data_IF_879143739178
#
_entry.id   IF_879143739178
#
_cell.length_a   1.000
_cell.length_b   1.000
_cell.length_c   1.000
_cell.angle_alpha   90.00
_cell.angle_beta   90.00
_cell.angle_gamma   90.00
#
_symmetry.space_group_name_H-M   'P 1'
#
loop_
_entity.id
_entity.type
_entity.pdbx_description
1 polymer ?
#
# COMPACT_ATOMS: atom_id res chain seq x y z
N UNK A 1 -34.76 -0.81 -2.09
CA UNK A 1 -34.33 -0.60 -3.51
C UNK A 1 -32.79 -1.65 -3.61
N UNK A 2 -32.89 -2.41 -4.20
CA UNK A 2 -31.47 -3.37 -4.22
C UNK A 2 -30.33 -2.59 -4.99
N UNK A 3 -29.41 -2.52 -4.22
CA UNK A 3 -27.88 -1.49 -4.74
C UNK A 3 -26.76 -3.16 -4.97
N UNK A 4 -26.28 -2.29 -6.39
CA UNK A 4 -25.40 -3.19 -7.30
C UNK A 4 -24.14 -2.65 -6.44
N UNK A 5 -23.00 -4.12 -6.01
CA UNK A 5 -22.12 -3.63 -5.74
C UNK A 5 -21.85 -3.88 -4.36
N UNK A 6 -23.20 -3.95 -3.02
CA UNK A 6 -22.98 -3.73 -2.03
C UNK A 6 -23.57 -5.01 -1.46
N UNK A 7 -23.14 -5.41 -0.21
CA UNK A 7 -23.85 -6.25 0.73
C UNK A 7 -25.07 -5.32 1.36
N UNK A 8 -26.04 -6.44 1.56
CA UNK A 8 -27.46 -6.45 1.43
C UNK A 8 -27.87 -7.47 2.70
N UNK A 9 -29.08 -7.10 3.48
CA UNK A 9 -30.08 -8.27 4.45
C UNK A 9 -31.12 -7.76 4.05
N UNK A 10 -31.67 -8.95 2.75
CA UNK A 10 -32.94 -8.70 2.37
C UNK A 10 -33.62 -10.51 2.41
N UNK A 11 -35.19 -10.18 2.53
CA UNK A 11 -35.71 -11.23 2.75
C UNK A 11 -36.50 -12.44 2.01
N UNK A 12 -36.56 -13.29 1.66
CA UNK A 12 -36.99 -13.93 0.84
C UNK A 12 -38.78 -14.41 0.54
N UNK A 13 -38.27 -13.89 -0.75
CA UNK A 13 -40.23 -13.36 -1.33
C UNK A 13 -40.72 -14.95 -2.06
N UNK A 14 -39.84 -15.43 -2.15
CA UNK A 14 -40.38 -16.26 -3.77
C UNK A 14 -39.46 -17.51 -3.79
N UNK A 15 -39.81 -19.10 -3.76
CA UNK A 15 -38.79 -20.04 -3.92
C UNK A 15 -38.92 -20.79 -5.42
N UNK A 16 -38.09 -20.83 -6.23
CA UNK A 16 -37.92 -21.48 -7.49
C UNK A 16 -37.04 -22.67 -7.63
N UNK A 17 -37.18 -23.31 -8.63
CA UNK A 17 -36.51 -24.49 -8.90
C UNK A 17 -34.73 -23.92 -9.61
N UNK A 18 -34.59 -22.83 -9.45
CA UNK A 18 -33.49 -21.88 -9.94
C UNK A 18 -32.87 -21.33 -8.84
N UNK A 19 -33.47 -21.33 -7.66
CA UNK A 19 -33.41 -20.59 -6.83
C UNK A 19 -34.53 -19.76 -5.81
N UNK A 20 -33.65 -18.65 -4.89
CA UNK A 20 -34.93 -18.14 -4.05
C UNK A 20 -34.71 -16.84 -4.90
N UNK A 21 -35.80 -15.96 -4.64
CA UNK A 21 -35.89 -14.23 -5.41
C UNK A 21 -35.81 -13.84 -4.10
N UNK A 22 -34.80 -12.64 -3.52
CA UNK A 22 -34.97 -12.25 -2.51
C UNK A 22 -35.02 -10.24 -2.74
N UNK A 23 -35.86 -9.83 -2.07
CA UNK A 23 -36.12 -8.43 -1.27
C UNK A 23 -37.44 -7.83 -1.83
N UNK A 24 -38.45 -7.52 -2.90
CA UNK A 24 -39.81 -7.19 -2.68
C UNK A 24 -40.24 -7.40 -3.42
N UNK A 25 -41.74 -7.41 -3.98
CA UNK A 25 -42.15 -8.04 -5.11
C UNK A 25 -42.06 -6.89 -6.27
N UNK A 26 -41.91 -5.79 -6.02
CA UNK A 26 -41.53 -4.23 -7.05
C UNK A 26 -39.82 -4.65 -7.24
N UNK A 27 -38.92 -4.84 -6.57
CA UNK A 27 -37.91 -4.66 -6.64
C UNK A 27 -36.84 -5.83 -5.72
N UNK A 28 -36.78 -6.95 -6.59
CA UNK A 28 -36.08 -8.44 -6.91
C UNK A 28 -35.03 -9.21 -7.16
N UNK A 29 -34.61 -9.70 -6.40
CA UNK A 29 -32.61 -10.05 -6.76
C UNK A 29 -33.03 -11.90 -6.88
N UNK A 30 -32.45 -13.06 -7.35
CA UNK A 30 -32.38 -14.08 -7.55
C UNK A 30 -30.95 -14.29 -7.28
N UNK A 31 -30.84 -15.21 -5.87
CA UNK A 31 -30.20 -15.86 -5.38
C UNK A 31 -29.96 -17.44 -6.13
N UNK A 32 -29.04 -18.19 -6.99
CA UNK A 32 -29.15 -19.58 -6.97
C UNK A 32 -28.44 -20.24 -6.56
N UNK A 33 -29.42 -21.53 -6.39
CA UNK A 33 -29.91 -22.23 -5.69
C UNK A 33 -28.73 -23.12 -5.52
N UNK A 34 -27.68 -23.14 -5.60
CA UNK A 34 -26.65 -23.36 -5.10
C UNK A 34 -26.12 -22.96 -3.99
N UNK A 35 -26.40 -21.92 -3.65
CA UNK A 35 -26.16 -20.58 -2.75
C UNK A 35 -27.29 -20.65 -1.89
N UNK A 36 -28.08 -21.41 -1.89
CA UNK A 36 -29.51 -21.24 -1.04
C UNK A 36 -29.24 -22.37 0.10
N UNK A 37 -29.28 -21.41 1.59
CA UNK A 37 -29.58 -22.75 2.79
C UNK A 37 -30.71 -23.75 2.33
N UNK A 38 -30.45 -25.02 3.45
CA UNK A 38 -31.27 -26.36 2.90
C UNK A 38 -32.73 -25.82 3.23
N UNK A 39 -32.36 -24.64 4.69
CA UNK A 39 -33.57 -24.76 5.43
C UNK A 39 -34.56 -23.08 5.73
N UNK A 40 -34.03 -23.00 4.04
CA UNK A 40 -34.48 -21.30 4.21
C UNK A 40 -36.22 -21.25 3.37
N UNK A 41 -36.74 -20.44 4.53
CA UNK A 41 -38.34 -20.35 4.36
C UNK A 41 -38.21 -18.79 3.77
N UNK A 42 -39.90 -18.87 3.04
CA UNK A 42 -40.29 -17.36 3.14
C UNK A 42 -40.10 -16.51 4.11
N UNK A 43 -39.73 -15.42 3.97
CA UNK A 43 -39.82 -14.21 4.96
C UNK A 43 -38.38 -14.00 5.92
N UNK A 44 -37.29 -15.21 5.54
CA UNK A 44 -35.78 -15.39 6.20
C UNK A 44 -35.29 -14.30 6.09
N UNK A 45 -34.58 -13.71 6.02
CA UNK A 45 -33.64 -12.44 5.90
C UNK A 45 -32.13 -13.35 5.80
N UNK A 46 -31.63 -12.63 4.79
CA UNK A 46 -30.36 -13.42 3.82
C UNK A 46 -29.78 -12.11 3.78
N UNK A 47 -28.24 -12.24 4.19
CA UNK A 47 -26.87 -11.34 4.01
C UNK A 47 -26.45 -11.66 2.77
N UNK A 48 -26.94 -10.84 1.91
CA UNK A 48 -25.70 -11.03 0.34
C UNK A 48 -25.36 -10.11 -0.49
N UNK A 49 -24.44 -10.61 -1.24
CA UNK A 49 -24.13 -9.59 -2.06
C UNK A 49 -24.49 -9.48 -3.72
N UNK A 50 -24.56 -8.22 -4.17
CA UNK A 50 -25.31 -7.87 -4.91
C UNK A 50 -24.26 -7.39 -6.31
N UNK A 51 -24.40 -8.47 -7.43
CA UNK A 51 -23.34 -7.99 -8.59
C UNK A 51 -24.75 -8.18 -10.04
N UNK A 52 -23.35 -8.00 -11.05
CA UNK A 52 -24.37 -8.65 -12.26
C UNK A 52 -23.51 -10.11 -13.07
N UNK A 53 -24.58 -11.03 -13.24
CA UNK A 53 -23.83 -12.23 -14.21
C UNK A 53 -23.75 -12.28 -15.37
N UNK A 54 -23.37 -12.84 -16.21
CA UNK A 54 -22.74 -12.83 -17.65
C UNK A 54 -23.63 -12.33 -18.63
N UNK A 55 -25.20 -11.78 -18.12
CA UNK A 55 -25.92 -11.77 -19.03
C UNK A 55 -26.51 -10.53 -18.78
N UNK A 56 -25.68 -9.77 -17.81
CA UNK A 56 -25.94 -8.41 -17.63
C UNK A 56 -27.15 -8.08 -16.24
N UNK A 57 -27.83 -9.67 -15.66
CA UNK A 57 -28.58 -9.59 -14.88
C UNK A 57 -28.16 -9.37 -13.32
N UNK A 58 -28.78 -8.32 -12.74
CA UNK A 58 -28.80 -8.21 -11.35
C UNK A 58 -28.70 -9.87 -10.50
N UNK A 59 -28.12 -10.21 -10.13
CA UNK A 59 -28.03 -11.74 -9.28
C UNK A 59 -27.49 -11.47 -7.78
N UNK A 60 -27.88 -12.15 -6.72
CA UNK A 60 -27.78 -12.25 -5.31
C UNK A 60 -26.29 -13.53 -5.30
N UNK A 61 -25.30 -12.88 -4.45
CA UNK A 61 -24.29 -14.40 -3.49
C UNK A 61 -24.31 -14.35 -2.28
N UNK A 62 -24.15 -15.54 -1.90
CA UNK A 62 -23.91 -15.58 -0.41
C UNK A 62 -22.03 -15.23 0.52
N UNK A 63 -21.66 -15.81 -1.30
CA UNK A 63 -19.98 -15.39 -1.55
C UNK A 63 -19.75 -13.90 -1.08
N UNK A 64 -18.48 -14.14 0.01
CA UNK A 64 -17.88 -11.94 0.19
C UNK A 64 -16.68 -11.61 -0.79
N UNK A 65 -17.12 -10.80 -1.50
CA UNK A 65 -16.16 -10.29 -2.54
C UNK A 65 -15.29 -9.99 -1.30
N UNK A 66 -14.03 -9.33 -1.92
CA UNK A 66 -13.04 -8.82 -1.08
C UNK A 66 -12.67 -7.66 -1.28
N UNK A 67 -13.95 -6.35 -1.84
CA UNK A 67 -14.03 -5.30 -2.05
C UNK A 67 -15.39 -5.01 -1.88
N UNK A 68 -16.54 -4.20 -2.06
CA UNK A 68 -17.92 -3.50 -2.28
C UNK A 68 -17.60 -2.27 -2.67
N UNK A 69 -18.55 -1.31 -3.42
CA UNK A 69 -18.68 -0.41 -4.14
C UNK A 69 -17.95 0.58 -3.69
N UNK A 70 -17.04 1.53 -3.97
CA UNK A 70 -16.54 2.37 -2.85
C UNK A 70 -15.29 2.27 -1.94
N UNK A 71 -15.19 0.73 -1.91
CA UNK A 71 -14.27 0.22 -1.52
C UNK A 71 -12.81 0.14 -2.13
N UNK A 72 -11.69 -0.49 -1.36
CA UNK A 72 -10.47 -0.16 -1.72
C UNK A 72 -9.66 -1.46 -1.43
N UNK A 73 -9.08 -2.24 -2.21
CA UNK A 73 -8.47 -3.86 -1.58
C UNK A 73 -7.83 -4.01 -2.75
N UNK A 74 -6.09 -4.73 -2.43
CA UNK A 74 -4.84 -5.58 -2.69
C UNK A 74 -5.90 -6.67 -3.81
N UNK A 75 -5.66 -6.62 -5.05
CA UNK A 75 -6.78 -7.75 -5.46
C UNK A 75 -5.55 -8.10 -6.81
N UNK A 76 -5.62 -9.83 -6.90
CA UNK A 76 -4.52 -10.15 -7.89
C UNK A 76 -5.47 -10.37 -9.30
N UNK A 77 -4.24 -10.03 -10.35
CA UNK A 77 -4.20 -10.19 -11.80
C UNK A 77 -4.32 -11.64 -11.82
N UNK A 78 -5.68 -12.10 -12.89
CA UNK A 78 -5.55 -13.59 -12.96
C UNK A 78 -5.46 -13.35 -14.34
N UNK A 79 -5.72 -12.34 -15.36
CA UNK A 79 -5.52 -12.41 -17.05
C UNK A 79 -5.97 -10.91 -17.36
N UNK A 80 -4.41 -10.54 -18.76
CA UNK A 80 -4.62 -9.50 -18.75
C UNK A 80 -5.01 -9.93 -21.08
N UNK A 81 -5.85 -9.19 -21.37
CA UNK A 81 -6.50 -9.03 -22.34
C UNK A 81 -6.74 -7.70 -23.28
N UNK A 82 -6.72 -7.48 -24.71
CA UNK A 82 -7.88 -6.57 -25.42
C UNK A 82 -8.27 -5.67 -24.72
N UNK A 83 -9.10 -5.52 -23.64
CA UNK A 83 -9.78 -4.63 -22.58
C UNK A 83 -9.56 -4.23 -21.72
N UNK A 84 -8.38 -5.00 -21.25
CA UNK A 84 -7.78 -4.90 -19.62
C UNK A 84 -7.46 -5.98 -18.59
N UNK A 85 -7.13 -6.10 -17.93
CA UNK A 85 -6.87 -7.00 -16.90
C UNK A 85 -8.35 -7.71 -16.18
N UNK A 86 -8.23 -9.08 -15.76
CA UNK A 86 -9.44 -9.27 -14.92
C UNK A 86 -8.49 -9.75 -13.81
N UNK A 87 -9.41 -9.51 -12.60
CA UNK A 87 -8.64 -9.52 -11.20
C UNK A 87 -10.16 -10.41 -10.43
N UNK A 88 -9.23 -10.99 -8.77
CA UNK A 88 -10.03 -11.81 -8.62
C UNK A 88 -10.40 -10.93 -7.42
N UNK A 89 -11.63 -11.05 -6.99
CA UNK A 89 -12.06 -10.24 -5.92
C UNK A 89 -12.46 -11.55 -5.23
N UNK A 90 -13.09 -12.18 -5.29
CA UNK A 90 -13.17 -13.42 -4.56
C UNK A 90 -15.04 -13.56 -5.31
N UNK A 91 -15.56 -13.56 -6.09
CA UNK A 91 -16.71 -14.06 -6.82
C UNK A 91 -16.14 -14.98 -7.75
N UNK A 92 -17.34 -15.79 -8.44
CA UNK A 92 -16.61 -16.42 -9.84
C UNK A 92 -16.27 -15.95 -10.55
N UNK A 93 -16.80 -14.98 -11.20
CA UNK A 93 -16.63 -14.02 -12.38
C UNK A 93 -15.57 -12.75 -11.64
N UNK A 94 -14.67 -12.91 -12.00
CA UNK A 94 -13.35 -11.72 -12.29
C UNK A 94 -13.62 -10.51 -12.84
N UNK A 95 -13.48 -9.06 -11.87
CA UNK A 95 -13.91 -7.95 -11.95
C UNK A 95 -12.60 -7.20 -13.05
N UNK A 96 -13.52 -6.57 -14.10
CA UNK A 96 -12.23 -5.84 -15.06
C UNK A 96 -11.77 -4.64 -14.45
N UNK A 97 -10.58 -4.52 -14.65
CA UNK A 97 -9.96 -2.97 -14.76
C UNK A 97 -9.34 -2.77 -16.05
N UNK A 98 -10.49 -1.64 -16.46
CA UNK A 98 -9.67 -1.43 -18.29
C UNK A 98 -8.43 -0.58 -18.11
N UNK A 99 -7.76 -0.77 -19.21
CA UNK A 99 -6.52 -0.05 -19.82
C UNK A 99 -6.86 1.49 -19.45
N UNK A 100 -8.07 2.10 -19.96
CA UNK A 100 -7.88 3.21 -19.29
C UNK A 100 -7.64 3.97 -17.44
N UNK A 101 -8.02 2.85 -17.06
CA UNK A 101 -8.17 3.05 -15.70
C UNK A 101 -6.82 2.75 -14.40
N UNK A 102 -5.94 1.97 -15.59
CA UNK A 102 -4.57 1.54 -14.80
C UNK A 102 -3.48 2.98 -14.70
N UNK A 103 -2.89 2.79 -14.19
CA UNK A 103 -1.74 3.87 -13.70
C UNK A 103 -0.53 3.56 -14.52
N UNK A 104 -0.28 1.75 -14.00
CA UNK A 104 1.04 1.30 -14.62
C UNK A 104 0.72 0.26 -15.75
N UNK A 105 1.94 -0.28 -16.42
CA UNK A 105 1.78 -1.35 -16.87
C UNK A 105 1.25 -2.48 -15.79
N UNK A 106 0.04 -3.18 -16.02
CA UNK A 106 -0.03 -4.34 -15.69
C UNK A 106 0.15 -5.77 -15.77
N UNK A 107 0.37 -6.82 -15.25
CA UNK A 107 1.33 -8.36 -15.21
C UNK A 107 0.56 -9.12 -15.22
N UNK A 108 0.38 -9.87 -15.23
CA UNK A 108 -0.46 -11.37 -14.82
C UNK A 108 0.67 -12.10 -13.64
N UNK A 109 -0.35 -12.21 -12.70
CA UNK A 109 -0.22 -12.81 -11.20
C UNK A 109 0.48 -11.56 -10.54
N UNK A 110 0.74 -9.97 -10.28
CA UNK A 110 0.56 -8.83 -9.82
C UNK A 110 -0.43 -8.91 -8.79
N UNK A 111 -0.61 -8.38 -7.95
CA UNK A 111 -1.08 -7.44 -7.13
C UNK A 111 -1.45 -5.73 -7.24
N UNK A 112 -2.83 -5.10 -7.24
CA UNK A 112 -2.54 -4.25 -7.20
C UNK A 112 -3.65 -3.47 -6.35
N UNK A 113 -3.51 -2.46 -5.74
CA UNK A 113 -4.62 -1.52 -4.70
C UNK A 113 -5.70 -1.17 -6.02
N UNK A 114 -6.77 -1.27 -5.96
CA UNK A 114 -7.77 -1.11 -6.67
C UNK A 114 -9.18 -0.71 -5.88
N UNK A 115 -9.96 0.56 -6.36
CA UNK A 115 -11.45 0.47 -5.85
C UNK A 115 -12.28 -0.29 -6.77
N UNK A 116 -13.50 -0.09 -6.61
CA UNK A 116 -14.56 -0.81 -7.49
C UNK A 116 -15.16 0.45 -7.51
N UNK A 117 -16.21 0.35 -8.52
CA UNK A 117 -17.01 1.80 -9.18
C UNK A 117 -17.66 0.98 -10.26
N UNK A 118 -18.74 1.71 -10.62
CA UNK A 118 -19.85 1.70 -11.96
C UNK A 118 -19.22 2.68 -12.90
N UNK A 119 -19.02 1.85 -14.21
CA UNK A 119 -18.80 2.62 -15.31
C UNK A 119 -20.08 3.19 -15.75
N UNK A 120 -19.68 3.50 -16.94
CA UNK A 120 -20.89 4.14 -17.93
C UNK A 120 -22.14 3.24 -18.41
N UNK A 121 -21.83 2.07 -18.16
CA UNK A 121 -22.38 0.83 -19.09
C UNK A 121 -23.16 0.43 -17.58
N UNK A 122 -23.10 0.74 -16.54
CA UNK A 122 -23.94 0.26 -14.84
C UNK A 122 -23.61 -1.29 -14.65
N UNK A 123 -22.13 -1.17 -15.17
CA UNK A 123 -20.98 -2.70 -14.83
C UNK A 123 -19.83 -2.09 -13.56
N UNK A 124 -20.21 -2.87 -12.76
CA UNK A 124 -19.15 -2.96 -11.34
C UNK A 124 -17.75 -3.35 -12.53
N UNK A 125 -16.81 -2.16 -11.91
CA UNK A 125 -15.39 -2.07 -13.12
C UNK A 125 -14.08 -2.12 -11.50
N UNK A 126 -13.30 -2.12 -11.85
CA UNK A 126 -11.73 -1.61 -11.27
C UNK A 126 -10.90 -0.52 -11.71
N UNK A 127 -10.63 0.12 -10.66
CA UNK A 127 -9.66 1.41 -11.05
C UNK A 127 -8.68 1.52 -9.99
N UNK A 128 -7.22 1.98 -10.51
CA UNK A 128 -6.18 2.35 -9.77
C UNK A 128 -5.95 3.93 -9.28
N UNK A 129 -7.13 4.61 -10.20
CA UNK A 129 -6.78 6.21 -10.06
C UNK A 129 -7.65 6.15 -8.20
N UNK A 130 -6.88 5.18 -7.28
CA UNK A 130 -8.03 5.34 -5.99
C UNK A 130 -7.80 6.47 -5.26
N UNK A 131 -7.22 7.18 -5.50
CA UNK A 131 -6.99 8.84 -4.64
C UNK A 131 -8.45 9.47 -4.34
N UNK A 132 -9.35 8.91 -4.90
CA UNK A 132 -10.61 9.90 -4.55
C UNK A 132 -11.43 9.08 -3.57
N UNK A 133 -10.78 7.69 -3.74
CA UNK A 133 -11.23 6.82 -2.50
C UNK A 133 -10.73 6.50 -1.32
N UNK A 134 -9.77 7.54 -1.21
CA UNK A 134 -9.02 7.69 0.00
C UNK A 134 -9.28 8.41 1.33
N UNK A 135 -9.39 8.62 2.59
CA UNK A 135 -9.62 9.19 3.42
C UNK A 135 -8.41 10.17 3.79
N UNK A 136 -8.99 10.89 5.04
CA UNK A 136 -7.71 11.45 5.87
C UNK A 136 -8.16 10.99 7.38
N UNK A 137 -7.04 10.87 8.56
CA UNK A 137 -7.17 10.36 9.52
C UNK A 137 -6.32 11.13 9.99
N UNK A 138 -7.10 11.27 11.62
CA UNK A 138 -6.30 11.42 12.85
C UNK A 138 -5.55 10.34 13.79
N UNK A 139 -5.39 9.30 13.27
CA UNK A 139 -5.17 8.01 13.89
C UNK A 139 -3.73 8.19 14.34
N UNK A 140 -3.18 8.69 13.08
CA UNK A 140 -1.31 8.67 12.91
C UNK A 140 -0.97 10.40 13.55
N UNK A 141 0.31 10.12 14.27
CA UNK A 141 0.96 11.46 15.04
C UNK A 141 2.42 11.62 14.62
N UNK A 142 3.08 12.44 15.00
CA UNK A 142 4.32 12.60 14.24
C UNK A 142 5.02 11.47 14.79
N UNK A 143 6.11 10.78 13.95
CA UNK A 143 6.96 9.35 14.23
C UNK A 143 6.46 8.35 14.42
N UNK A 144 4.56 8.43 13.91
CA UNK A 144 4.53 7.12 14.43
C UNK A 144 4.91 5.70 12.87
N UNK A 145 4.93 4.90 12.97
CA UNK A 145 5.04 3.94 12.33
C UNK A 145 3.81 3.77 11.26
N UNK A 146 4.25 3.54 9.73
CA UNK A 146 3.23 3.58 8.91
C UNK A 146 3.40 2.64 7.68
N UNK A 147 2.90 2.43 7.18
CA UNK A 147 3.11 1.21 5.91
C UNK A 147 2.18 1.49 4.93
N UNK A 148 2.10 1.53 3.32
CA UNK A 148 1.42 2.13 2.67
C UNK A 148 1.64 1.26 1.39
N UNK A 149 0.51 1.58 0.00
CA UNK A 149 1.02 1.16 -1.22
C UNK A 149 1.08 1.99 -2.13
N UNK A 150 2.33 2.10 -2.49
CA UNK A 150 2.52 3.60 -3.89
C UNK A 150 1.75 3.67 -5.12
N UNK A 151 0.77 4.88 -5.26
CA UNK A 151 -0.22 5.08 -5.91
C UNK A 151 0.01 5.68 -7.11
N UNK A 152 0.92 6.53 -6.96
CA UNK A 152 1.34 7.67 -7.72
C UNK A 152 2.68 8.10 -8.20
N UNK A 153 3.56 7.96 -8.72
CA UNK A 153 5.14 8.88 -8.99
C UNK A 153 4.98 9.66 -9.94
N UNK A 154 5.00 10.94 -9.47
CA UNK A 154 5.24 12.31 -10.24
C UNK A 154 6.95 12.99 -10.03
N UNK A 155 7.84 12.64 -10.79
CA UNK A 155 9.72 12.80 -10.53
C UNK A 155 9.66 14.35 -10.19
N UNK A 156 8.48 15.43 -10.34
CA UNK A 156 8.92 16.73 -9.96
C UNK A 156 8.56 16.96 -8.55
N UNK A 157 7.52 15.98 -7.82
CA UNK A 157 6.58 16.49 -6.71
C UNK A 157 6.98 15.14 -5.55
N UNK A 158 7.04 13.99 -6.11
CA UNK A 158 6.93 13.18 -5.31
C UNK A 158 6.08 11.80 -5.42
N UNK A 159 6.22 10.84 -4.47
CA UNK A 159 5.32 9.85 -4.41
C UNK A 159 3.94 9.64 -3.40
N UNK A 160 2.67 9.74 -4.16
CA UNK A 160 1.83 9.76 -2.97
C UNK A 160 1.27 8.09 -2.81
N UNK A 161 1.50 7.80 -1.76
CA UNK A 161 1.13 6.69 -1.08
C UNK A 161 -0.04 6.20 -0.42
N UNK A 162 -0.88 5.07 -0.79
CA UNK A 162 -2.14 5.09 0.73
C UNK A 162 -2.03 4.32 1.75
N UNK A 163 -2.30 4.96 2.40
CA UNK A 163 -1.31 4.37 3.97
C UNK A 163 -2.75 3.50 4.51
N UNK A 164 -1.75 2.07 4.80
CA UNK A 164 -3.22 0.83 5.52
C UNK A 164 -4.19 0.85 4.60
N UNK A 165 -3.96 0.99 2.98
CA UNK A 165 -4.48 1.10 1.81
C UNK A 165 -6.00 1.75 1.93
N UNK A 166 -5.94 3.09 2.93
CA UNK A 166 -7.09 3.76 3.34
C UNK A 166 -6.73 5.62 3.54
N UNK A 167 -5.56 5.58 3.50
CA UNK A 167 -5.41 6.83 3.81
C UNK A 167 -4.26 7.98 2.98
N UNK A 168 -4.46 9.09 2.79
CA UNK A 168 -3.83 9.96 1.89
C UNK A 168 -1.78 9.73 2.60
N UNK A 169 -1.22 9.56 2.02
CA UNK A 169 0.49 9.45 2.47
C UNK A 169 1.21 10.06 1.07
N UNK A 170 2.31 10.94 1.91
CA UNK A 170 3.16 11.28 0.60
C UNK A 170 4.69 11.51 1.02
N UNK A 171 5.57 10.72 0.46
CA UNK A 171 6.83 10.74 0.10
C UNK A 171 7.27 11.83 -0.50
N UNK A 172 8.17 13.27 0.08
CA UNK A 172 8.97 14.14 -0.88
C UNK A 172 9.73 13.81 -2.03
N UNK A 173 9.99 14.69 -2.55
CA UNK A 173 10.79 14.38 -3.36
C UNK A 173 12.27 13.98 -3.49
N UNK A 174 12.62 14.80 -2.00
CA UNK A 174 14.22 14.57 -1.57
C UNK A 174 14.13 13.12 -1.05
N UNK A 175 13.05 12.30 -0.55
CA UNK A 175 13.54 11.42 -0.06
C UNK A 175 12.78 10.37 -1.74
N UNK A 176 12.81 10.30 -2.50
CA UNK A 176 12.64 9.52 -3.56
C UNK A 176 13.82 8.38 -4.43
N UNK A 177 13.62 7.45 -4.29
CA UNK A 177 14.56 6.34 -4.90
C UNK A 177 13.98 5.72 -6.26
N UNK A 178 15.25 5.65 -7.18
CA UNK A 178 14.70 4.91 -8.69
C UNK A 178 14.02 3.58 -8.62
N UNK A 179 14.08 2.89 -7.49
CA UNK A 179 13.73 1.50 -7.58
C UNK A 179 12.38 1.24 -6.99
N UNK A 180 11.96 2.50 -6.41
CA UNK A 180 10.31 3.00 -6.23
C UNK A 180 9.44 2.38 -7.43
N UNK A 181 8.26 1.32 -7.35
CA UNK A 181 6.95 1.04 -8.11
C UNK A 181 6.31 1.74 -8.22
N UNK A 182 5.09 2.21 -8.60
CA UNK A 182 3.76 1.80 -8.34
C UNK A 182 3.20 -0.13 -7.96
N UNK A 183 2.30 0.45 -7.17
CA UNK A 183 2.15 -1.35 -6.43
C UNK A 183 3.03 -1.29 -5.58
N UNK A 184 4.26 -0.91 -5.59
CA UNK A 184 5.33 -1.48 -4.21
C UNK A 184 4.65 -0.63 -2.92
N UNK A 185 4.81 -1.89 -1.98
CA UNK A 185 4.71 -1.31 -0.29
C UNK A 185 5.80 -0.41 0.02
N UNK A 186 5.55 0.23 0.90
CA UNK A 186 6.90 0.90 1.66
C UNK A 186 6.59 0.96 3.08
N UNK A 187 7.62 1.12 3.68
CA UNK A 187 7.50 1.22 5.37
C UNK A 187 8.57 2.82 5.33
N UNK A 188 7.51 3.07 6.70
CA UNK A 188 8.25 4.44 6.79
C UNK A 188 7.74 4.93 8.15
N UNK A 189 7.82 6.53 8.80
CA UNK A 189 7.27 7.02 9.22
C UNK A 189 6.41 8.48 9.37
N UNK A 190 5.70 9.05 10.16
CA UNK A 190 4.76 10.28 9.72
C UNK A 190 5.72 11.50 10.23
N UNK A 191 6.29 12.12 9.28
CA UNK A 191 7.27 13.49 9.38
C UNK A 191 6.12 14.47 9.87
N UNK A 192 4.72 14.64 9.39
CA UNK A 192 3.76 15.93 9.94
C UNK A 192 2.69 15.11 9.15
N UNK A 193 2.00 15.75 10.22
CA UNK A 193 0.68 15.57 9.58
C UNK A 193 -0.34 16.51 9.51
N UNK A 194 -0.81 16.89 8.03
CA UNK A 194 -1.10 18.25 7.64
C UNK A 194 -2.29 18.86 7.95
N UNK A 195 -2.95 19.56 7.94
CA UNK A 195 -3.99 20.44 8.22
C UNK A 195 -5.28 20.03 8.26
N UNK A 196 -4.67 19.70 6.47
CA UNK A 196 -5.80 18.90 5.69
C UNK A 196 -6.16 17.44 6.29
N UNK A 197 -5.66 16.75 7.13
CA UNK A 197 -5.30 15.47 7.82
C UNK A 197 -4.42 14.40 6.73
N UNK A 198 -3.92 14.85 5.74
CA UNK A 198 -2.79 13.92 4.87
C UNK A 198 -1.67 13.77 5.64
N UNK A 199 -1.13 12.86 5.47
CA UNK A 199 0.22 12.62 6.07
C UNK A 199 1.92 12.72 5.06
N UNK A 200 2.09 13.49 5.47
CA UNK A 200 3.76 13.40 4.81
C UNK A 200 4.52 12.49 5.59
N UNK A 201 5.21 11.44 4.85
CA UNK A 201 5.93 10.06 5.33
C UNK A 201 7.61 10.20 5.02
N UNK A 202 8.31 10.11 5.45
CA UNK A 202 9.83 9.64 5.25
C UNK A 202 10.04 8.00 5.32
N UNK A 203 10.17 7.68 4.17
CA UNK A 203 11.00 6.06 4.22
C UNK A 203 12.50 5.72 4.76
N UNK A 204 13.14 7.10 4.84
CA UNK A 204 14.56 6.75 5.41
C UNK A 204 14.30 6.80 7.11
N UNK A 205 15.42 6.14 7.77
CA UNK A 205 16.01 6.27 9.19
C UNK A 205 15.92 7.70 9.81
N UNK A 206 15.66 7.69 10.73
CA UNK A 206 15.37 9.42 11.36
C UNK A 206 17.34 9.54 11.32
N UNK A 207 17.76 10.70 11.53
CA UNK A 207 18.89 11.18 11.08
C UNK A 207 20.25 10.37 12.42
N UNK A 208 19.22 10.55 13.56
CA UNK A 208 20.62 10.19 15.05
C UNK A 208 20.29 8.71 14.65
N UNK A 209 19.43 7.64 14.21
CA UNK A 209 19.45 6.17 14.11
C UNK A 209 20.60 5.79 13.16
N UNK A 210 20.00 6.43 11.92
CA UNK A 210 21.32 6.01 10.90
C UNK A 210 22.64 6.39 11.29
N UNK A 211 22.89 7.61 12.20
CA UNK A 211 24.12 8.07 12.99
C UNK A 211 24.53 6.85 14.10
N UNK A 212 23.96 6.51 14.45
CA UNK A 212 24.20 4.87 15.60
C UNK A 212 24.64 4.06 14.43
N UNK A 213 23.94 3.47 13.54
CA UNK A 213 24.54 2.55 12.74
C UNK A 213 26.16 2.88 12.30
N UNK A 214 26.32 4.07 11.58
CA UNK A 214 27.11 4.28 10.62
C UNK A 214 28.48 4.44 12.19
N UNK A 215 28.12 4.93 13.53
CA UNK A 215 29.28 4.78 14.76
C UNK A 215 29.55 3.55 14.66
N UNK A 216 28.83 2.62 14.65
CA UNK A 216 28.80 1.50 14.59
C UNK A 216 29.96 0.68 13.47
N UNK A 217 29.80 1.28 12.73
CA UNK A 217 30.45 0.75 11.54
C UNK A 217 31.75 1.25 11.47
N UNK A 218 31.86 2.45 12.06
CA UNK A 218 33.45 3.06 12.02
C UNK A 218 34.13 2.32 12.83
N UNK A 219 33.57 2.53 14.40
CA UNK A 219 33.63 1.65 15.44
C UNK A 219 34.14 0.04 14.95
N UNK A 220 33.86 -0.82 14.42
CA UNK A 220 33.88 -1.67 14.17
C UNK A 220 35.04 -2.23 12.87
N UNK A 221 35.34 -1.30 12.17
CA UNK A 221 36.20 -1.39 11.49
C UNK A 221 37.83 -0.90 11.89
N UNK A 222 37.39 0.27 12.79
CA UNK A 222 38.97 0.49 13.82
C UNK A 222 39.31 -1.23 14.80
N UNK A 223 38.62 -1.51 15.28
CA UNK A 223 38.52 -2.71 16.03
C UNK A 223 39.43 -3.78 14.99
N UNK A 224 38.88 -4.28 13.44
CA UNK A 224 39.13 -4.65 12.64
C UNK A 224 40.58 -4.38 12.63
N UNK A 225 41.17 -3.13 11.97
CA UNK A 225 42.17 -2.39 11.78
C UNK A 225 43.09 -2.24 13.11
N UNK A 226 43.09 -3.49 14.19
CA UNK A 226 44.39 -2.76 14.50
C UNK A 226 43.76 -1.83 15.58
N UNK A 227 42.87 -0.84 15.63
CA UNK A 227 42.74 0.20 16.79
C UNK A 227 42.82 1.07 15.56
N UNK A 228 43.01 1.87 14.51
CA UNK A 228 43.39 2.62 13.88
C UNK A 228 42.55 2.84 12.70
N UNK A 229 42.44 4.06 11.85
CA UNK A 229 42.14 4.03 10.38
C UNK A 229 43.58 4.94 10.01
N UNK A 230 43.65 4.57 9.03
CA UNK A 230 45.01 5.75 8.31
C UNK A 230 44.58 6.87 7.97
N UNK A 231 43.39 7.76 8.04
CA UNK A 231 42.86 8.76 8.12
C UNK A 231 42.05 9.39 9.16
N UNK A 232 41.86 10.77 8.77
CA UNK A 232 41.12 11.10 9.79
C UNK A 232 39.63 11.74 9.13
N UNK A 233 38.85 12.49 9.50
CA UNK A 233 37.44 13.15 9.56
C UNK A 233 38.03 14.54 8.55
N UNK A 234 38.87 14.77 7.76
CA UNK A 234 38.95 15.45 7.19
C UNK A 234 39.21 14.66 6.01
N UNK A 235 39.29 13.23 6.03
CA UNK A 235 39.78 12.48 4.22
C UNK A 235 39.13 12.63 3.36
N UNK A 236 39.06 12.30 1.77
CA UNK A 236 38.65 12.69 0.99
C UNK A 236 37.25 11.95 0.92
N UNK A 237 36.37 12.70 0.34
CA UNK A 237 34.76 12.08 -0.14
C UNK A 237 34.67 10.42 -0.35
N UNK A 238 36.09 10.25 -1.29
CA UNK A 238 36.07 9.01 -2.14
C UNK A 238 36.74 8.27 -1.67
N UNK A 239 37.75 7.87 0.03
CA UNK A 239 37.94 7.14 0.53
C UNK A 239 36.92 6.73 1.54
N UNK A 240 36.45 7.84 2.05
CA UNK A 240 34.96 7.92 2.98
C UNK A 240 33.91 6.05 2.50
N UNK A 241 33.43 7.24 1.15
CA UNK A 241 32.56 6.28 -0.04
C UNK A 241 33.49 4.75 0.19
N UNK A 242 34.49 4.58 -0.31
CA UNK A 242 35.50 3.45 -0.60
C UNK A 242 35.61 2.74 0.76
N UNK A 243 35.60 2.87 1.94
CA UNK A 243 35.66 2.14 2.98
C UNK A 243 34.39 2.20 3.79
N UNK A 244 33.52 2.79 3.82
CA UNK A 244 32.64 3.13 4.81
C UNK A 244 31.13 3.05 3.80
N UNK A 245 31.00 3.09 2.40
CA UNK A 245 29.55 3.69 1.25
C UNK A 245 28.92 4.35 2.38
N UNK A 246 29.50 5.46 2.57
CA UNK A 246 28.58 7.06 3.41
C UNK A 246 29.18 8.36 2.89
N UNK A 247 28.83 9.14 2.58
CA UNK A 247 28.89 10.38 2.85
C UNK A 247 29.78 11.03 3.44
N UNK A 248 30.70 11.98 2.95
CA UNK A 248 31.40 12.83 4.18
C UNK A 248 30.90 13.44 5.51
N UNK A 249 29.54 13.68 5.17
CA UNK A 249 28.48 14.34 6.16
C UNK A 249 28.79 13.68 7.35
N UNK A 250 27.76 12.44 6.71
CA UNK A 250 27.50 11.04 7.61
C UNK A 250 28.75 10.87 8.54
N UNK A 251 30.07 10.86 7.97
CA UNK A 251 30.90 9.68 8.36
C UNK A 251 31.60 11.31 9.51
N UNK A 252 31.15 12.74 8.98
CA UNK A 252 31.81 13.91 10.20
C UNK A 252 30.98 13.55 11.62
N UNK A 253 29.74 12.95 11.38
CA UNK A 253 28.68 13.25 12.13
C UNK A 253 28.69 11.78 13.62
N UNK A 254 29.36 10.64 12.68
CA UNK A 254 29.32 9.50 13.40
C UNK A 254 30.92 9.64 14.14
N UNK A 255 32.01 9.95 13.83
CA UNK A 255 33.28 10.28 14.24
C UNK A 255 33.14 10.80 15.37
N UNK A 256 32.53 12.02 14.98
CA UNK A 256 31.90 13.39 16.29
C UNK A 256 31.42 13.03 17.30
N UNK A 257 30.46 11.88 17.15
CA UNK A 257 29.98 10.95 18.05
C UNK A 257 30.67 10.33 18.90
N UNK A 258 31.69 9.07 18.15
CA UNK A 258 32.21 8.69 19.23
C UNK A 258 33.54 8.88 19.84
N UNK A 259 33.66 10.13 19.20
CA UNK A 259 34.83 11.03 20.12
C UNK A 259 33.92 11.60 21.48
N UNK A 260 32.75 12.32 20.98
CA UNK A 260 31.76 12.80 22.75
C UNK A 260 32.23 11.57 23.41
N UNK A 261 31.60 10.47 23.12
CA UNK A 261 31.40 8.78 23.83
C UNK A 261 32.94 8.25 24.43
N UNK A 262 33.89 9.23 24.13
CA UNK A 262 35.04 9.13 24.30
C UNK A 262 35.83 7.92 23.71
N UNK A 263 35.17 7.22 22.54
CA UNK A 263 35.50 5.86 22.29
C UNK A 263 37.19 5.63 21.46
N UNK A 264 36.95 7.12 20.84
CA UNK A 264 38.07 7.43 19.45
C UNK A 264 38.79 8.90 20.05
N UNK A 265 39.89 8.84 19.58
CA UNK A 265 40.63 9.83 19.46
C UNK A 265 41.04 10.57 18.11
N UNK A 266 41.37 11.91 17.48
CA UNK A 266 41.48 12.01 16.17
C UNK A 266 42.55 12.57 15.95
N UNK A 267 43.32 12.12 15.59
CA UNK A 267 45.20 12.69 15.47
C UNK A 267 45.22 13.38 13.95
N UNK A 268 46.46 14.32 13.73
CA UNK A 268 46.52 14.64 12.76
C UNK A 268 46.05 13.67 11.60
N UNK A 269 46.67 12.41 11.25
CA UNK A 269 46.58 11.56 10.36
C UNK A 269 45.21 10.10 10.45
N UNK A 270 44.97 10.37 11.40
CA UNK A 270 44.16 8.86 11.56
C UNK A 270 42.99 9.36 13.01
N UNK A 271 42.31 8.58 12.53
CA UNK A 271 41.35 8.24 14.22
C UNK A 271 41.97 6.69 15.15
N UNK A 272 42.28 6.68 16.40
CA UNK A 272 42.68 5.89 16.99
C UNK A 272 41.48 5.11 17.90
N UNK A 273 41.24 4.31 18.40
CA UNK A 273 40.43 3.80 19.59
C UNK A 273 40.91 4.34 20.68
N UNK A 274 40.29 4.76 21.42
CA UNK A 274 40.76 4.95 22.85
C UNK A 274 40.50 3.55 23.74
N UNK A 275 41.81 3.70 24.46
CA UNK A 275 42.57 2.18 25.35
C UNK A 275 41.63 2.65 26.90
#
# INVERSE_FOLDING_TARGET
MIQLGKTQCLNVIKKTDFGVYLGTEDDKVLLPKKQVPEDIEIGDALTVFIYKDSSDRLIATTNKPKVQLGGLARLKVCEVSNIGAFLDWGLEKNILLPYKEQTTHVNQGDEYLVALYIDRSNRLAATMKVSRYLTTTDKYVKDSAVSGTVIGIKPDHGIYVAIDDAYYGFITRNEMSDDIKIGDVVYGRVIKVREDGKLTISIHQKAYLQMDEDSVRIYDALVKNGGSLGFNDKADPEIIKKHFDMSKNAFKRAVGRLLKEGKIEITQNSIVLKK
#
